data_IF_149125571437
#
_entry.id   IF_149125571437
#
_cell.length_a   1.000
_cell.length_b   1.000
_cell.length_c   1.000
_cell.angle_alpha   90.00
_cell.angle_beta   90.00
_cell.angle_gamma   90.00
#
_symmetry.space_group_name_H-M   'P 1'
#
loop_
_entity.id
_entity.type
_entity.pdbx_description
1 polymer ?
#
# COMPACT_ATOMS: atom_id res chain seq x y z
N UNK A 1 -21.64 -6.79 -63.21
CA UNK A 1 -20.92 -5.51 -62.28
C UNK A 1 -21.43 -4.89 -61.31
N UNK A 2 -21.23 -5.44 -60.28
CA UNK A 2 -22.49 -4.79 -59.11
C UNK A 2 -21.75 -4.03 -58.35
N UNK A 3 -21.69 -2.79 -57.58
CA UNK A 3 -21.30 -1.73 -57.23
C UNK A 3 -21.37 -2.18 -55.36
N UNK A 4 -20.45 -2.30 -54.85
CA UNK A 4 -20.56 -1.47 -53.24
C UNK A 4 -19.59 -1.05 -52.81
N UNK A 5 -19.57 0.55 -52.80
CA UNK A 5 -19.10 1.17 -51.73
C UNK A 5 -19.47 1.25 -50.69
N UNK A 6 -18.38 0.66 -49.71
CA UNK A 6 -18.50 0.82 -48.33
C UNK A 6 -17.35 1.29 -47.52
N UNK A 7 -17.14 2.66 -47.82
CA UNK A 7 -16.40 3.31 -46.18
C UNK A 7 -15.42 2.87 -46.05
N UNK A 8 -14.42 3.08 -45.72
CA UNK A 8 -13.34 2.65 -44.88
C UNK A 8 -13.18 3.77 -44.17
N UNK A 9 -14.48 4.11 -43.36
CA UNK A 9 -14.05 5.47 -42.24
C UNK A 9 -14.26 4.76 -40.52
N UNK A 10 -13.55 3.74 -40.14
CA UNK A 10 -13.32 3.05 -38.82
C UNK A 10 -11.82 3.94 -38.54
N UNK A 11 -11.71 4.45 -38.21
CA UNK A 11 -10.63 5.40 -37.27
C UNK A 11 -11.10 5.12 -35.99
N UNK A 12 -11.30 4.20 -35.28
CA UNK A 12 -11.18 4.05 -34.06
C UNK A 12 -11.15 4.42 -33.03
N UNK A 13 -12.56 5.81 -32.95
CA UNK A 13 -12.50 6.64 -31.70
C UNK A 13 -12.45 5.78 -30.14
N UNK A 14 -12.40 4.85 -29.84
CA UNK A 14 -12.58 3.56 -29.05
C UNK A 14 -11.22 3.40 -28.18
N UNK A 15 -10.30 3.56 -29.24
CA UNK A 15 -8.91 3.64 -28.70
C UNK A 15 -8.31 5.03 -28.24
N UNK A 16 -8.73 6.38 -28.05
CA UNK A 16 -8.60 7.27 -28.01
C UNK A 16 -9.09 7.65 -26.20
N UNK A 17 -10.28 6.96 -25.95
CA UNK A 17 -10.81 7.42 -24.61
C UNK A 17 -9.96 6.34 -23.27
N UNK A 18 -9.20 5.27 -23.74
CA UNK A 18 -8.69 4.56 -22.81
C UNK A 18 -7.02 5.72 -22.41
N UNK A 19 -6.73 6.66 -22.37
CA UNK A 19 -5.50 7.05 -21.91
C UNK A 19 -5.25 6.71 -20.63
N UNK A 20 -4.83 5.98 -20.05
CA UNK A 20 -4.85 5.69 -18.22
C UNK A 20 -3.86 6.89 -17.81
N UNK A 21 -4.76 7.72 -17.34
CA UNK A 21 -3.96 9.12 -16.77
C UNK A 21 -3.39 8.67 -15.41
N UNK A 22 -1.96 8.26 -15.82
CA UNK A 22 -1.19 7.64 -14.28
C UNK A 22 -1.36 9.28 -13.24
N UNK A 23 -1.93 9.17 -11.64
CA UNK A 23 -1.67 10.38 -11.06
C UNK A 23 -0.75 9.68 -10.12
N UNK A 24 0.69 10.25 -9.89
CA UNK A 24 1.02 10.09 -8.55
C UNK A 24 0.57 10.88 -7.78
N UNK A 25 0.44 10.31 -6.42
CA UNK A 25 0.31 10.33 -5.14
C UNK A 25 1.05 11.16 -4.27
N UNK A 26 0.65 12.25 -4.23
CA UNK A 26 1.21 13.08 -3.28
C UNK A 26 0.52 14.48 -2.65
N UNK A 27 0.58 14.73 -0.89
CA UNK A 27 -0.02 15.42 -0.82
C UNK A 27 0.06 16.79 -0.98
N UNK A 28 -1.32 17.48 -1.18
CA UNK A 28 -1.55 18.69 -1.05
C UNK A 28 -1.31 18.81 -3.01
N UNK A 29 -1.21 18.28 -3.89
CA UNK A 29 -0.85 18.51 -5.61
C UNK A 29 -1.22 17.09 -6.20
N UNK A 30 -1.96 17.20 -7.03
CA UNK A 30 -1.95 15.76 -7.62
C UNK A 30 -1.33 16.49 -9.00
N UNK A 31 -0.42 15.43 -9.50
CA UNK A 31 0.75 15.81 -10.48
C UNK A 31 -0.04 14.72 -11.62
N UNK A 32 -0.51 15.74 -12.85
CA UNK A 32 -0.58 14.42 -13.57
C UNK A 32 1.16 14.08 -14.55
N UNK A 33 1.17 12.99 -14.67
CA UNK A 33 2.47 12.51 -15.67
C UNK A 33 2.09 12.42 -16.68
N UNK A 34 2.30 13.08 -18.06
CA UNK A 34 2.08 13.33 -19.09
C UNK A 34 1.95 12.11 -20.18
N UNK A 35 0.91 12.72 -20.90
CA UNK A 35 0.68 11.33 -21.93
C UNK A 35 1.60 10.24 -22.44
N UNK A 36 1.35 9.11 -22.39
CA UNK A 36 1.79 8.27 -22.83
C UNK A 36 1.95 7.94 -24.42
N UNK A 37 2.96 8.47 -25.01
CA UNK A 37 3.10 8.03 -26.54
C UNK A 37 3.09 6.75 -26.54
N UNK A 38 2.76 6.00 -27.81
CA UNK A 38 2.36 4.85 -27.56
C UNK A 38 4.03 3.83 -28.08
N UNK A 39 5.02 3.82 -26.96
CA UNK A 39 6.01 3.34 -27.23
C UNK A 39 6.24 2.55 -25.83
N UNK A 40 6.35 1.53 -26.00
CA UNK A 40 6.88 0.31 -24.48
C UNK A 40 6.44 0.70 -22.79
N UNK A 41 5.94 0.62 -22.12
CA UNK A 41 5.66 1.07 -20.72
C UNK A 41 7.12 0.60 -20.08
N UNK A 42 8.06 1.62 -20.07
CA UNK A 42 9.29 1.51 -19.18
C UNK A 42 8.67 2.18 -17.94
N UNK A 43 8.09 1.45 -17.01
CA UNK A 43 7.63 1.79 -15.67
C UNK A 43 8.06 2.84 -14.68
N UNK A 44 9.06 3.63 -15.53
CA UNK A 44 10.27 4.39 -14.45
C UNK A 44 9.35 5.87 -15.01
N UNK A 45 8.86 6.55 -14.36
CA UNK A 45 8.91 8.17 -14.49
C UNK A 45 9.53 8.12 -13.01
N UNK A 46 10.57 9.36 -13.14
CA UNK A 46 11.46 9.90 -11.90
C UNK A 46 10.49 10.23 -10.57
N UNK A 47 10.10 9.12 -9.92
CA UNK A 47 9.14 9.37 -8.61
C UNK A 47 10.56 9.74 -7.79
N UNK A 48 10.32 10.51 -7.39
CA UNK A 48 11.42 10.15 -5.97
C UNK A 48 11.46 9.94 -4.87
N UNK A 49 12.14 8.59 -5.21
CA UNK A 49 12.02 7.19 -4.19
C UNK A 49 12.78 7.86 -3.06
N UNK A 50 12.70 7.82 -1.77
CA UNK A 50 13.00 7.80 -0.61
C UNK A 50 14.17 6.74 -0.45
N UNK A 51 15.51 7.22 -0.29
CA UNK A 51 17.00 5.93 0.10
C UNK A 51 17.48 6.24 1.56
N UNK A 52 16.32 6.69 2.18
CA UNK A 52 17.20 5.71 3.78
C UNK A 52 17.31 5.06 4.18
N UNK A 53 17.28 4.93 5.81
CA UNK A 53 17.50 3.25 6.32
C UNK A 53 16.05 2.51 6.59
N UNK A 54 15.65 2.27 5.64
CA UNK A 54 14.77 0.89 5.93
C UNK A 54 14.10 -0.20 7.13
N UNK A 55 15.83 0.06 8.07
CA UNK A 55 15.62 -0.42 9.30
C UNK A 55 15.01 0.15 10.44
N UNK A 56 15.58 1.77 10.08
CA UNK A 56 14.66 2.93 11.18
C UNK A 56 13.17 3.24 10.86
N UNK A 57 12.07 2.66 11.40
CA UNK A 57 10.40 2.67 11.32
C UNK A 57 10.13 4.54 11.68
N UNK A 58 11.37 5.19 13.11
CA UNK A 58 10.98 6.73 12.39
C UNK A 58 11.38 7.18 11.28
N UNK A 59 12.23 6.71 10.85
CA UNK A 59 12.43 7.52 9.33
C UNK A 59 11.66 7.40 8.51
N UNK A 60 10.99 5.96 8.25
CA UNK A 60 9.90 5.40 7.25
C UNK A 60 8.55 6.23 7.94
N UNK A 61 8.40 6.47 9.29
CA UNK A 61 7.48 7.71 9.19
C UNK A 61 7.90 8.90 8.90
N UNK A 62 9.12 9.78 9.31
CA UNK A 62 8.90 10.97 9.09
C UNK A 62 9.21 11.18 7.13
N UNK A 63 9.41 10.25 6.48
CA UNK A 63 9.40 10.17 4.92
C UNK A 63 8.30 9.77 4.59
N UNK A 64 7.24 9.15 4.83
CA UNK A 64 5.68 9.17 4.39
C UNK A 64 5.01 10.50 5.00
N UNK A 65 5.70 11.17 6.15
CA UNK A 65 4.96 12.22 6.84
C UNK A 65 4.97 13.42 5.82
N UNK A 66 6.40 13.36 5.46
CA UNK A 66 7.41 14.47 4.25
C UNK A 66 6.58 14.10 2.90
N UNK A 67 6.03 13.20 2.63
CA UNK A 67 5.50 12.69 1.46
C UNK A 67 5.92 12.33 0.60
N UNK A 68 7.37 11.66 1.07
CA UNK A 68 8.18 10.66 0.09
C UNK A 68 7.12 9.18 -0.35
N UNK A 69 7.79 8.95 -1.48
CA UNK A 69 7.04 7.85 -1.96
C UNK A 69 8.21 6.68 -1.55
N UNK A 70 8.01 5.51 -0.81
CA UNK A 70 8.44 4.35 -0.48
C UNK A 70 7.98 2.90 -0.96
N UNK A 71 9.21 2.31 -1.32
CA UNK A 71 9.07 1.18 -2.28
C UNK A 71 8.69 0.33 -1.03
N UNK A 72 7.38 -0.38 -0.64
CA UNK A 72 7.18 -1.36 0.50
C UNK A 72 7.79 -2.62 0.32
N UNK A 73 7.55 -2.95 -1.31
CA UNK A 73 8.42 -3.82 -1.67
C UNK A 73 9.59 -4.17 -1.42
N UNK A 74 10.61 -3.19 -1.55
CA UNK A 74 12.07 -3.46 -1.61
C UNK A 74 12.02 -3.19 0.27
N UNK A 75 11.08 -2.64 1.38
CA UNK A 75 11.18 -2.47 2.42
C UNK A 75 11.27 -4.25 3.16
N UNK A 76 10.12 -4.80 2.48
CA UNK A 76 9.80 -6.40 2.94
C UNK A 76 11.46 -6.91 2.44
N UNK A 77 11.92 -7.23 1.71
CA UNK A 77 12.61 -7.69 0.44
C UNK A 77 13.80 -7.77 1.65
N UNK A 78 14.32 -6.39 2.19
CA UNK A 78 15.58 -5.75 3.11
C UNK A 78 15.32 -6.13 4.48
N UNK A 79 14.23 -5.83 4.92
CA UNK A 79 14.38 -5.94 6.17
C UNK A 79 13.05 -6.91 7.10
N UNK A 80 11.94 -6.31 6.71
CA UNK A 80 10.49 -6.90 7.23
C UNK A 80 10.49 -8.42 6.56
N UNK A 81 10.98 -8.71 6.08
CA UNK A 81 10.98 -10.65 5.35
C UNK A 81 11.84 -11.06 6.84
N UNK A 82 12.71 -10.96 7.24
CA UNK A 82 13.65 -11.44 8.06
C UNK A 82 13.78 -10.61 9.79
N UNK A 83 13.57 -9.60 9.57
CA UNK A 83 13.40 -8.71 10.63
C UNK A 83 11.72 -8.64 11.62
N UNK A 84 11.30 -9.04 12.82
CA UNK A 84 10.04 -8.65 13.02
C UNK A 84 9.95 -6.85 13.70
N UNK A 85 8.87 -6.68 13.80
CA UNK A 85 8.44 -5.05 14.15
C UNK A 85 8.64 -5.18 15.44
N UNK A 86 9.04 -4.33 16.35
CA UNK A 86 9.15 -4.46 18.01
C UNK A 86 8.33 -3.18 18.28
N UNK A 87 8.38 -1.95 17.51
CA UNK A 87 7.97 -0.63 18.12
C UNK A 87 6.35 -0.54 17.25
N UNK A 88 5.62 -1.12 18.47
CA UNK A 88 4.30 -1.23 17.79
C UNK A 88 3.54 0.72 17.58
N UNK A 89 3.94 1.34 18.58
CA UNK A 89 3.69 2.35 18.71
C UNK A 89 4.13 3.08 17.10
N UNK A 90 5.09 2.86 16.86
CA UNK A 90 5.87 3.50 15.30
C UNK A 90 5.41 3.05 14.46
N UNK A 91 4.91 2.03 14.42
CA UNK A 91 4.00 1.05 13.27
C UNK A 91 2.88 1.58 13.16
N UNK A 92 1.78 1.95 14.40
CA UNK A 92 0.67 2.49 13.99
C UNK A 92 0.67 3.81 13.86
N UNK A 93 1.64 4.97 14.08
CA UNK A 93 1.53 5.70 13.41
C UNK A 93 2.35 6.13 12.19
N UNK A 94 3.00 4.93 11.60
CA UNK A 94 3.19 4.73 10.12
C UNK A 94 1.88 4.35 9.24
N UNK A 95 1.11 3.37 9.89
CA UNK A 95 -0.25 3.28 9.10
C UNK A 95 -1.30 4.25 8.96
N UNK A 96 -1.10 4.78 10.27
CA UNK A 96 -1.95 6.37 10.39
C UNK A 96 -1.61 7.52 9.89
N UNK A 97 -0.23 7.42 9.06
CA UNK A 97 0.26 8.86 8.19
C UNK A 97 0.04 8.51 6.87
N UNK A 98 0.12 7.14 6.49
CA UNK A 98 0.27 6.73 5.26
C UNK A 98 -1.61 6.77 4.51
N UNK A 99 -1.49 7.21 3.04
CA UNK A 99 -2.76 7.14 2.87
C UNK A 99 -2.97 5.96 2.43
N UNK A 100 -2.28 5.17 2.24
CA UNK A 100 -2.94 3.19 1.97
C UNK A 100 -2.20 2.23 2.45
N UNK A 101 -2.81 2.69 3.48
CA UNK A 101 -2.04 1.38 4.75
C UNK A 101 -2.25 0.11 4.36
N UNK A 102 -3.27 -0.09 3.27
CA UNK A 102 -3.31 -1.31 2.99
C UNK A 102 -2.56 -2.14 2.53
N UNK A 103 -1.47 -1.27 1.32
CA UNK A 103 -0.13 -1.61 1.04
C UNK A 103 0.89 -2.04 1.88
N UNK A 104 1.05 -1.29 3.18
CA UNK A 104 2.26 -1.58 3.84
C UNK A 104 1.60 -2.79 4.78
N UNK A 105 0.33 -2.82 4.77
CA UNK A 105 0.03 -4.29 5.72
C UNK A 105 0.22 -5.75 4.47
N UNK A 106 0.04 -5.60 3.49
CA UNK A 106 0.76 -6.50 2.11
C UNK A 106 1.72 -7.14 2.48
N UNK A 107 2.83 -5.94 2.94
CA UNK A 107 4.46 -6.24 2.83
C UNK A 107 4.81 -6.95 4.77
N UNK A 108 3.87 -6.95 5.76
CA UNK A 108 4.06 -7.42 6.53
C UNK A 108 3.76 -8.94 7.00
N UNK A 109 4.11 -9.30 7.30
CA UNK A 109 4.12 -10.45 7.54
C UNK A 109 2.79 -11.00 8.45
N UNK A 110 1.90 -12.15 7.79
CA UNK A 110 0.71 -11.89 9.09
C UNK A 110 1.43 -12.62 10.83
N UNK A 111 2.54 -13.25 10.99
CA UNK A 111 2.89 -13.46 12.00
C UNK A 111 3.32 -12.37 12.62
N UNK A 112 3.64 -11.60 12.10
CA UNK A 112 4.51 -9.81 12.77
C UNK A 112 3.13 -9.46 13.00
N UNK A 113 2.06 -9.37 12.53
CA UNK A 113 0.89 -8.38 12.86
C UNK A 113 0.15 -8.97 13.75
N UNK A 114 0.26 -10.28 13.84
CA UNK A 114 -0.63 -11.37 15.10
C UNK A 114 0.33 -10.79 16.62
N UNK A 115 1.74 -11.07 16.27
CA UNK A 115 2.45 -10.53 17.04
C UNK A 115 2.27 -9.11 17.97
N UNK A 116 2.16 -8.43 17.10
CA UNK A 116 1.93 -6.48 17.40
C UNK A 116 0.49 -6.15 17.78
N UNK A 117 -0.25 -7.61 17.71
CA UNK A 117 -1.76 -7.28 18.33
C UNK A 117 -1.58 -7.94 19.58
N UNK A 118 -0.84 -8.97 19.98
CA UNK A 118 -1.08 -9.59 21.20
C UNK A 118 -0.45 -8.10 22.41
N UNK A 119 -1.67 -8.68 23.41
CA UNK A 119 -1.25 -7.26 24.31
C UNK A 119 0.28 -7.79 25.02
N UNK A 120 0.46 -8.87 25.30
CA UNK A 120 2.26 -9.10 25.90
C UNK A 120 3.16 -7.94 25.44
N UNK A 121 3.28 -7.65 24.32
CA UNK A 121 3.71 -7.29 23.33
C UNK A 121 3.67 -5.43 23.24
N UNK A 122 2.15 -5.05 23.09
CA UNK A 122 1.66 -3.91 22.95
C UNK A 122 0.29 -3.36 23.70
N UNK A 123 0.53 -2.20 24.28
CA UNK A 123 -0.19 -1.21 25.24
C UNK A 123 -1.21 -1.57 24.51
N UNK A 124 -2.69 -1.60 25.31
CA UNK A 124 -3.67 -1.85 25.10
C UNK A 124 -4.53 -0.62 24.20
N UNK A 125 -4.15 0.44 24.28
CA UNK A 125 -4.48 1.71 23.10
C UNK A 125 -4.39 1.17 21.79
N UNK A 126 -3.08 1.02 21.88
CA UNK A 126 -2.31 0.80 20.48
C UNK A 126 -2.43 -0.36 19.60
N UNK A 127 -3.11 -1.44 20.28
CA UNK A 127 -3.16 -2.53 20.05
C UNK A 127 -4.62 -2.76 19.09
N UNK A 128 -5.93 -1.56 19.95
CA UNK A 128 -7.04 -1.32 19.64
C UNK A 128 -7.08 -0.42 18.46
N UNK A 129 -5.90 0.92 18.19
CA UNK A 129 -5.85 1.16 17.01
C UNK A 129 -5.40 0.21 15.94
N UNK A 130 -4.54 -0.31 16.33
CA UNK A 130 -4.19 -1.56 14.94
C UNK A 130 -5.02 -2.01 14.55
N UNK A 131 -5.99 -2.94 15.22
CA UNK A 131 -6.77 -3.43 15.27
C UNK A 131 -7.72 -2.80 14.42
N UNK A 132 -8.17 -2.00 14.58
CA UNK A 132 -9.50 -0.74 13.64
C UNK A 132 -8.54 -0.54 12.13
N UNK A 133 -7.44 -0.42 11.81
CA UNK A 133 -6.91 -0.12 10.85
C UNK A 133 -6.78 -1.16 10.33
N UNK A 134 -6.24 -2.81 10.41
CA UNK A 134 -6.03 -3.95 9.68
C UNK A 134 -7.67 -4.53 10.03
N UNK A 135 -8.62 -3.87 10.51
CA UNK A 135 -9.60 -4.64 10.18
C UNK A 135 -10.49 -3.77 9.04
N UNK A 136 -10.24 -2.66 8.62
CA UNK A 136 -10.51 -1.43 7.86
C UNK A 136 -9.76 -1.84 5.94
N UNK A 137 -8.25 -2.02 6.25
CA UNK A 137 -7.29 -1.68 5.20
C UNK A 137 -6.88 -3.35 5.18
N UNK A 138 -6.79 -4.28 5.91
CA UNK A 138 -5.89 -5.70 5.46
C UNK A 138 -6.72 -6.25 4.40
N UNK A 139 -6.17 -6.43 3.59
CA UNK A 139 -6.41 -7.80 2.40
C UNK A 139 -7.37 -8.87 2.81
N UNK A 140 -8.66 -9.15 2.35
CA UNK A 140 -9.27 -10.83 3.04
C UNK A 140 -8.77 -12.17 2.74
N UNK A 141 -7.27 -12.00 2.48
CA UNK A 141 -6.47 -13.55 2.30
C UNK A 141 -6.55 -14.12 3.61
N UNK A 142 -6.86 -15.49 4.13
CA UNK A 142 -7.03 -15.63 5.25
C UNK A 142 -7.49 -17.44 4.75
N UNK A 143 -6.94 -17.89 3.76
CA UNK A 143 -6.83 -19.22 3.47
C UNK A 143 -5.85 -20.01 4.37
N UNK A 144 -5.87 -21.08 4.74
CA UNK A 144 -4.14 -21.90 4.98
C UNK A 144 -3.31 -21.31 6.02
N UNK A 145 -3.24 -20.31 6.58
CA UNK A 145 -2.48 -20.03 7.46
C UNK A 145 -3.42 -19.98 9.00
N UNK A 146 -1.96 -20.26 10.47
CA UNK A 146 -1.88 -20.40 11.67
C UNK A 146 -2.49 -18.76 11.83
N UNK A 147 -1.71 -18.32 11.56
CA UNK A 147 -1.85 -16.59 12.38
C UNK A 147 -2.81 -15.95 10.95
N UNK A 148 -3.77 -15.69 11.72
CA UNK A 148 -5.48 -14.58 11.11
C UNK A 148 -5.18 -13.43 12.06
N UNK A 149 -4.48 -12.32 11.12
CA UNK A 149 -3.97 -11.52 12.12
C UNK A 149 -5.35 -10.33 12.47
N UNK A 150 -6.82 -10.47 11.11
CA UNK A 150 -7.82 -10.01 11.05
C UNK A 150 -8.89 -10.71 12.01
N UNK A 151 -8.74 -11.90 12.35
CA UNK A 151 -9.44 -12.82 13.30
C UNK A 151 -8.61 -12.65 14.65
N UNK A 152 -7.95 -11.85 15.18
CA UNK A 152 -6.90 -11.60 16.10
C UNK A 152 -7.35 -9.97 16.72
N UNK A 153 -7.44 -9.12 15.37
CA UNK A 153 -7.89 -8.30 15.76
C UNK A 153 -9.15 -7.51 16.47
N UNK A 154 -10.27 -8.71 14.96
CA UNK A 154 -11.62 -8.58 16.13
C UNK A 154 -11.67 -9.15 17.13
N UNK A 155 -10.75 -9.85 17.85
CA UNK A 155 -10.99 -10.32 19.05
C UNK A 155 -10.54 -9.24 20.28
N UNK A 156 -9.39 -8.49 20.00
CA UNK A 156 -8.65 -7.47 20.17
C UNK A 156 -9.98 -6.41 20.69
N UNK A 157 -10.67 -6.15 19.53
CA UNK A 157 -11.73 -4.99 20.18
C UNK A 157 -12.58 -5.18 20.75
N UNK A 158 -13.36 -6.70 20.54
CA UNK A 158 -14.26 -7.57 21.77
C UNK A 158 -13.66 -7.58 22.93
N UNK A 159 -12.52 -7.36 23.19
CA UNK A 159 -12.05 -7.52 24.74
C UNK A 159 -11.64 -5.67 25.03
N UNK A 160 -11.97 -5.06 24.59
CA UNK A 160 -11.72 -3.80 24.93
C UNK A 160 -12.23 -2.54 24.28
N UNK A 161 -13.41 -2.51 23.42
CA UNK A 161 -14.54 -1.78 24.01
C UNK A 161 -15.78 -2.76 25.04
#
# INVERSE_FOLDING_TARGET
>A
YAMNARNHWDIGLAGLWAKRRMFVDQVNFPFELGEESAGNPSTNGPTFSWAGDPTSLRDLVDAVKRGHSVDWADVHRKVWAVEHIKDSELFAQLLSSCRNPAMILQQVQPANLCSLLRLSNTPAPTAVQLARIILRHAPHQCEGTVDRPRCLALWTLLLHD
#
